data_IF_416593972977
#
_entry.id   IF_416593972977
#
_cell.length_a   1.000
_cell.length_b   1.000
_cell.length_c   1.000
_cell.angle_alpha   90.00
_cell.angle_beta   90.00
_cell.angle_gamma   90.00
#
_symmetry.space_group_name_H-M   'P 1'
#
loop_
_entity.id
_entity.type
_entity.pdbx_description
1 polymer ?
#
# COMPACT_ATOMS: atom_id res chain seq x y z
N UNK A 1 75.90 22.18 9.90
CA UNK A 1 75.88 22.51 8.52
C UNK A 1 74.69 21.68 8.61
N UNK A 2 73.49 22.97 8.11
CA UNK A 2 72.35 23.09 8.60
C UNK A 2 71.85 23.30 7.00
N UNK A 3 70.66 21.96 6.68
CA UNK A 3 70.18 22.54 5.17
C UNK A 3 68.72 21.93 5.73
N UNK A 4 68.02 23.62 5.85
CA UNK A 4 66.22 23.52 5.78
C UNK A 4 65.97 22.92 4.15
N UNK A 5 64.81 22.08 4.69
CA UNK A 5 64.51 21.39 3.49
C UNK A 5 63.10 22.61 3.63
N UNK A 6 62.65 23.27 3.00
CA UNK A 6 61.50 24.65 2.94
C UNK A 6 59.98 23.46 1.59
N UNK A 7 59.80 22.86 2.68
CA UNK A 7 58.45 22.29 2.59
C UNK A 7 57.23 23.54 1.84
N UNK A 8 57.66 23.35 0.37
CA UNK A 8 56.77 23.97 -0.47
C UNK A 8 55.06 23.69 -0.65
N UNK A 9 54.54 24.01 0.17
CA UNK A 9 53.23 23.68 0.14
C UNK A 9 52.45 24.19 -1.48
N UNK A 10 51.68 23.02 -1.53
CA UNK A 10 51.21 23.10 -3.21
C UNK A 10 50.11 24.06 -3.23
N UNK A 11 50.34 25.18 -3.60
CA UNK A 11 49.31 26.26 -4.16
C UNK A 11 48.09 26.15 -4.31
N UNK A 12 47.12 25.55 -3.86
CA UNK A 12 45.62 25.32 -4.36
C UNK A 12 45.28 26.50 -5.17
N UNK A 13 45.30 26.43 -6.79
CA UNK A 13 44.73 27.08 -7.75
C UNK A 13 43.38 26.98 -7.65
N UNK A 14 42.40 28.33 -7.26
CA UNK A 14 41.16 28.26 -7.41
C UNK A 14 40.58 27.45 -8.61
N UNK A 15 39.64 26.24 -8.28
CA UNK A 15 39.41 26.04 -10.25
C UNK A 15 38.46 26.78 -10.43
N UNK A 16 38.53 26.96 -11.81
CA UNK A 16 37.72 27.91 -12.69
C UNK A 16 36.95 27.93 -12.53
N UNK A 17 35.68 29.04 -12.41
CA UNK A 17 34.07 29.53 -12.36
C UNK A 17 33.12 28.29 -13.38
N UNK A 18 33.78 27.92 -14.07
CA UNK A 18 33.05 27.29 -15.05
C UNK A 18 32.88 25.41 -14.68
N UNK A 19 33.89 25.42 -13.57
CA UNK A 19 33.80 23.70 -13.08
C UNK A 19 32.32 23.80 -11.80
N UNK A 20 31.95 24.72 -11.27
CA UNK A 20 30.95 24.94 -10.17
C UNK A 20 29.75 24.85 -10.72
N UNK A 21 29.22 25.75 -12.15
CA UNK A 21 28.14 25.30 -13.16
C UNK A 21 27.75 24.23 -13.34
N UNK A 22 29.21 23.31 -14.11
CA UNK A 22 28.83 22.02 -14.43
C UNK A 22 28.87 20.96 -13.72
N UNK A 23 29.48 21.36 -12.38
CA UNK A 23 28.98 20.21 -11.13
C UNK A 23 27.30 20.92 -10.75
N UNK A 24 26.78 22.24 -10.73
CA UNK A 24 25.84 22.35 -10.35
C UNK A 24 24.74 21.39 -10.96
N UNK A 25 25.06 21.64 -12.66
CA UNK A 25 24.17 20.68 -13.54
C UNK A 25 24.64 19.19 -13.32
N UNK A 26 25.30 18.39 -13.17
CA UNK A 26 25.29 17.19 -12.98
C UNK A 26 24.51 16.72 -11.80
N UNK A 27 25.17 17.52 -10.57
CA UNK A 27 24.31 17.18 -9.27
C UNK A 27 22.51 17.91 -9.42
N UNK A 28 22.41 18.69 -10.47
CA UNK A 28 20.68 18.93 -10.53
C UNK A 28 20.48 18.08 -11.62
N UNK A 29 20.95 17.40 -12.69
CA UNK A 29 20.25 15.97 -13.11
C UNK A 29 20.53 14.63 -12.55
N UNK A 30 21.11 14.41 -11.56
CA UNK A 30 21.43 13.15 -10.48
C UNK A 30 20.44 13.12 -10.47
N UNK A 31 20.20 14.46 -9.33
CA UNK A 31 19.25 14.60 -8.18
C UNK A 31 17.42 14.44 -8.93
N UNK A 32 17.36 15.11 -10.04
CA UNK A 32 16.19 15.05 -11.19
C UNK A 32 16.52 13.99 -11.76
N UNK A 33 17.50 12.57 -11.98
CA UNK A 33 17.02 11.33 -12.63
C UNK A 33 16.93 10.53 -11.36
N UNK A 34 16.95 10.69 -9.79
CA UNK A 34 16.89 9.92 -8.57
C UNK A 34 16.01 10.12 -8.32
N UNK A 35 15.61 11.39 -7.74
CA UNK A 35 14.29 12.15 -7.06
C UNK A 35 13.00 12.18 -8.15
N UNK A 36 13.50 12.58 -9.62
CA UNK A 36 12.61 12.59 -10.59
C UNK A 36 11.46 11.38 -10.49
N UNK A 37 12.03 10.09 -10.50
CA UNK A 37 11.46 8.81 -10.84
C UNK A 37 10.76 8.74 -8.83
N UNK A 38 10.81 9.14 -7.98
CA UNK A 38 10.03 9.49 -7.10
C UNK A 38 9.03 10.52 -6.82
N UNK A 39 9.11 11.36 -7.70
CA UNK A 39 8.32 12.15 -7.52
C UNK A 39 7.03 11.92 -8.58
N UNK A 40 7.35 10.85 -10.03
CA UNK A 40 6.96 10.60 -10.59
C UNK A 40 5.93 9.40 -9.91
N UNK A 41 6.76 9.03 -9.68
CA UNK A 41 5.47 7.71 -8.68
C UNK A 41 4.55 8.07 -7.23
N UNK A 42 4.89 9.32 -7.23
CA UNK A 42 3.73 9.89 -5.80
C UNK A 42 2.67 10.54 -6.82
N UNK A 43 3.05 10.97 -7.75
CA UNK A 43 1.71 11.71 -8.86
C UNK A 43 1.18 10.67 -9.49
N UNK A 44 1.84 9.25 -9.92
CA UNK A 44 1.11 8.21 -10.02
C UNK A 44 0.04 7.63 -9.06
N UNK A 45 0.40 7.51 -7.93
CA UNK A 45 -0.04 7.00 -6.62
C UNK A 45 -1.12 7.81 -6.57
N UNK A 46 -1.08 9.33 -6.27
CA UNK A 46 -1.83 10.32 -6.03
C UNK A 46 -2.96 10.22 -7.21
N UNK A 47 -2.92 10.08 -8.83
CA UNK A 47 -3.67 10.05 -9.85
C UNK A 47 -4.28 9.00 -9.59
N UNK A 48 -3.83 7.36 -8.88
CA UNK A 48 -4.70 6.30 -9.02
C UNK A 48 -5.70 6.28 -7.75
N UNK A 49 -4.95 7.26 -6.66
CA UNK A 49 -6.23 6.94 -5.75
C UNK A 49 -7.00 8.44 -5.97
N UNK A 50 -6.89 9.34 -6.47
CA UNK A 50 -7.93 10.24 -6.98
C UNK A 50 -9.37 9.65 -7.97
N UNK A 51 -8.58 8.96 -8.62
CA UNK A 51 -9.61 7.90 -9.81
C UNK A 51 -10.45 6.78 -9.04
N UNK A 52 -9.54 6.18 -8.17
CA UNK A 52 -10.30 5.46 -7.52
C UNK A 52 -11.69 5.55 -6.47
N UNK A 53 -11.32 7.22 -5.46
CA UNK A 53 -12.12 7.84 -5.21
C UNK A 53 -13.12 8.23 -6.10
N UNK A 54 -13.01 9.38 -7.03
CA UNK A 54 -14.21 9.90 -8.35
C UNK A 54 -14.77 8.15 -8.56
N UNK A 55 -14.53 7.26 -9.24
CA UNK A 55 -15.25 5.94 -9.42
C UNK A 55 -16.24 5.41 -8.58
N UNK A 56 -15.40 5.21 -7.64
CA UNK A 56 -16.58 5.18 -5.89
C UNK A 56 -17.14 5.99 -5.61
N UNK A 57 -17.27 7.23 -5.56
CA UNK A 57 -18.40 8.17 -5.43
C UNK A 57 -19.16 8.22 -6.53
N UNK A 58 -19.05 7.59 -7.93
CA UNK A 58 -19.86 7.49 -9.00
C UNK A 58 -20.71 6.58 -8.86
N UNK A 59 -20.34 5.78 -8.47
CA UNK A 59 -20.57 4.21 -8.11
C UNK A 59 -22.02 4.37 -7.06
N UNK A 60 -21.61 5.19 -6.15
CA UNK A 60 -22.27 5.52 -4.94
C UNK A 60 -22.21 4.35 -3.78
N UNK A 61 -20.62 4.43 -3.83
CA UNK A 61 -20.06 3.15 -2.48
C UNK A 61 -20.30 3.93 -1.43
N UNK A 62 -20.67 2.93 -0.29
CA UNK A 62 -20.68 3.42 1.13
C UNK A 62 -19.76 4.47 1.68
N UNK A 63 -18.15 3.49 1.63
CA UNK A 63 -17.56 3.86 2.05
C UNK A 63 -16.09 4.34 1.28
N UNK A 64 -15.90 5.45 -0.27
CA UNK A 64 -15.24 5.44 -0.94
C UNK A 64 -14.07 5.70 -0.87
N UNK A 65 -13.54 5.99 0.23
CA UNK A 65 -12.16 6.48 1.21
C UNK A 65 -11.56 4.85 1.03
N UNK A 66 -12.59 3.82 1.28
CA UNK A 66 -11.80 2.39 1.35
C UNK A 66 -10.88 2.21 -0.05
N UNK A 67 -11.53 2.21 -0.99
CA UNK A 67 -10.91 2.46 -2.39
C UNK A 67 -9.47 3.19 -2.87
N UNK A 68 -9.49 4.40 -2.41
CA UNK A 68 -8.35 5.26 -2.05
C UNK A 68 -7.35 5.00 -1.48
N UNK A 69 -7.66 4.34 0.39
CA UNK A 69 -6.87 4.11 1.19
C UNK A 69 -6.13 2.61 0.26
N UNK A 70 -6.92 2.15 -0.08
CA UNK A 70 -6.36 0.19 -0.87
C UNK A 70 -5.26 0.88 -1.90
N UNK A 71 -5.23 1.62 -2.80
CA UNK A 71 -4.58 2.36 -3.78
C UNK A 71 -2.92 2.38 -2.74
N UNK A 72 -3.27 3.15 -1.79
CA UNK A 72 -1.89 3.86 -0.73
C UNK A 72 -1.07 2.79 -0.73
N UNK A 73 -2.22 1.13 0.19
CA UNK A 73 -1.48 0.23 0.60
C UNK A 73 -0.73 -0.38 -0.19
N UNK A 74 -1.53 -0.77 -1.29
CA UNK A 74 -1.22 -1.09 -2.76
C UNK A 74 0.13 -1.02 -3.57
N UNK A 75 0.32 0.24 -3.47
CA UNK A 75 1.57 1.66 -4.16
C UNK A 75 2.42 1.05 -3.80
N UNK A 76 3.55 0.15 -4.39
CA UNK A 76 5.16 -0.37 -4.23
C UNK A 76 5.87 0.19 -5.91
N UNK A 77 6.54 0.36 -5.13
CA UNK A 77 8.03 0.75 -6.26
C UNK A 77 8.11 -0.42 -7.37
N UNK A 78 8.02 -1.18 -7.04
CA UNK A 78 7.91 -2.54 -8.05
C UNK A 78 6.75 -3.48 -8.16
N UNK A 79 6.49 -3.33 -9.74
CA UNK A 79 5.21 -3.91 -9.75
C UNK A 79 4.75 -5.48 -9.74
N UNK A 80 5.94 -6.01 -9.88
CA UNK A 80 5.85 -7.50 -8.91
C UNK A 80 5.43 -7.54 -7.40
N UNK A 81 5.89 -6.89 -6.78
CA UNK A 81 6.10 -7.01 -5.47
C UNK A 81 4.42 -6.63 -5.12
N UNK A 82 3.86 -4.93 -5.64
CA UNK A 82 2.14 -4.75 -5.56
C UNK A 82 1.21 -5.57 -5.97
N UNK A 83 1.50 -6.35 -7.14
CA UNK A 83 0.51 -7.36 -7.52
C UNK A 83 0.68 -8.88 -6.45
N UNK A 84 1.66 -9.40 -6.46
CA UNK A 84 1.69 -10.32 -4.99
C UNK A 84 0.60 -9.52 -3.86
N UNK A 85 1.65 -8.43 -2.90
CA UNK A 85 0.59 -7.55 -2.26
C UNK A 85 -0.85 -7.49 -2.49
N UNK A 86 -1.25 -7.28 -3.59
CA UNK A 86 -2.86 -6.88 -4.07
C UNK A 86 -3.75 -8.82 -4.03
N UNK A 87 -3.13 -9.50 -4.66
CA UNK A 87 -3.73 -10.85 -4.55
C UNK A 87 -3.84 -11.12 -2.81
N UNK A 88 -2.74 -10.58 -2.23
CA UNK A 88 -2.96 -11.64 -1.06
C UNK A 88 -3.91 -10.18 0.17
N UNK A 89 -3.98 -9.22 -0.41
CA UNK A 89 -4.95 -8.14 -0.11
C UNK A 89 -6.42 -8.86 -0.24
N UNK A 90 -7.02 -9.27 -1.42
CA UNK A 90 -7.78 -9.10 -1.89
C UNK A 90 -8.43 -10.86 -1.44
N UNK A 91 -7.58 -11.60 -1.38
CA UNK A 91 -7.37 -13.01 -0.70
C UNK A 91 -8.21 -12.52 1.12
N UNK A 92 -7.26 -12.14 1.45
CA UNK A 92 -7.17 -12.11 2.91
C UNK A 92 -8.76 -11.05 3.04
N UNK A 93 -9.16 -10.16 2.55
CA UNK A 93 -10.29 -9.87 2.38
C UNK A 93 -11.60 -10.49 2.44
N UNK A 94 -11.53 -11.73 1.07
CA UNK A 94 -12.41 -12.35 1.04
C UNK A 94 -12.67 -13.63 2.22
N UNK A 95 -11.97 -14.00 2.77
CA UNK A 95 -11.45 -14.86 3.99
C UNK A 95 -12.13 -13.93 5.36
N UNK A 96 -11.67 -12.68 5.42
CA UNK A 96 -12.37 -12.16 6.46
C UNK A 96 -13.78 -11.86 6.67
N UNK A 97 -14.36 -11.42 4.97
CA UNK A 97 -15.65 -11.57 5.09
C UNK A 97 -16.37 -13.43 5.24
N UNK A 98 -15.76 -14.20 4.64
CA UNK A 98 -16.62 -15.31 4.86
C UNK A 98 -16.34 -15.68 6.41
N UNK A 99 -15.65 -14.78 7.49
CA UNK A 99 -15.33 -15.03 8.99
C UNK A 99 -16.88 -14.67 9.35
N UNK A 100 -16.64 -12.95 8.86
CA UNK A 100 -17.63 -12.27 10.17
C UNK A 100 -19.02 -12.52 9.52
N UNK A 101 -19.02 -13.22 7.99
CA UNK A 101 -20.42 -13.72 8.00
C UNK A 101 -20.87 -15.16 8.81
N UNK A 102 -20.06 -15.81 8.79
CA UNK A 102 -20.15 -17.08 9.54
C UNK A 102 -20.26 -16.54 10.69
N UNK A 103 -19.90 -15.59 11.44
CA UNK A 103 -19.73 -15.67 13.23
C UNK A 103 -20.96 -14.81 13.33
N UNK A 104 -21.56 -13.88 13.11
CA UNK A 104 -22.70 -13.25 12.62
C UNK A 104 -23.82 -14.45 12.67
N UNK A 105 -24.03 -15.40 11.56
CA UNK A 105 -24.76 -16.26 11.69
C UNK A 105 -25.09 -17.17 12.54
N UNK A 106 -23.73 -17.66 13.23
CA UNK A 106 -23.45 -18.50 14.04
C UNK A 106 -24.22 -17.69 15.62
N UNK A 107 -24.24 -16.36 15.65
CA UNK A 107 -24.19 -15.70 17.24
C UNK A 107 -25.45 -14.51 17.00
N UNK A 108 -26.35 -14.66 16.10
CA UNK A 108 -27.20 -13.65 15.19
C UNK A 108 -27.44 -12.41 16.87
N UNK A 109 -28.03 -12.98 17.92
CA UNK A 109 -28.48 -12.32 18.55
C UNK A 109 -27.74 -12.08 20.45
N UNK A 110 -26.19 -12.71 20.26
CA UNK A 110 -25.27 -12.60 21.81
C UNK A 110 -24.52 -11.92 21.18
N UNK A 111 -24.26 -10.56 21.17
CA UNK A 111 -23.00 -9.63 20.98
C UNK A 111 -21.57 -10.46 22.19
N UNK A 112 -22.17 -10.99 23.35
CA UNK A 112 -20.77 -11.07 24.16
C UNK A 112 -20.27 -12.19 23.28
N UNK A 113 -20.61 -13.22 23.00
CA UNK A 113 -20.51 -14.20 22.39
C UNK A 113 -19.58 -14.13 20.99
N UNK A 114 -20.62 -13.52 20.46
CA UNK A 114 -19.09 -13.17 19.24
C UNK A 114 -18.22 -11.89 19.49
N UNK A 115 -18.04 -11.27 20.29
CA UNK A 115 -17.11 -10.32 20.59
C UNK A 115 -15.55 -11.59 21.17
N UNK A 116 -16.00 -12.47 21.50
CA UNK A 116 -15.62 -13.51 21.88
C UNK A 116 -14.54 -13.99 20.81
N UNK A 117 -16.03 -15.05 20.11
CA UNK A 117 -15.10 -15.48 18.81
C UNK A 117 -14.86 -14.91 17.90
N UNK A 118 -14.99 -13.06 17.54
CA UNK A 118 -14.26 -12.83 16.70
C UNK A 118 -12.72 -12.35 17.63
N UNK A 119 -12.79 -12.36 18.83
CA UNK A 119 -11.28 -12.05 19.67
C UNK A 119 -10.42 -13.59 19.25
N UNK A 120 -11.16 -14.08 19.23
CA UNK A 120 -10.31 -15.60 19.16
C UNK A 120 -10.29 -15.85 17.81
N UNK A 121 -10.91 -15.08 16.35
CA UNK A 121 -10.68 -14.93 15.33
C UNK A 121 -9.27 -14.21 14.96
N UNK A 122 -9.37 -13.43 15.63
CA UNK A 122 -8.28 -12.22 15.72
C UNK A 122 -7.13 -12.87 16.25
N UNK A 123 -7.03 -13.77 17.11
CA UNK A 123 -5.80 -14.44 17.73
C UNK A 123 -5.46 -15.36 16.58
N UNK A 124 -6.10 -16.11 16.41
CA UNK A 124 -5.79 -16.99 15.22
C UNK A 124 -5.02 -15.88 14.06
N UNK A 125 -5.50 -15.91 13.41
CA UNK A 125 -4.96 -14.70 12.11
C UNK A 125 -3.84 -14.20 12.50
N UNK A 126 -3.32 -13.47 13.85
CA UNK A 126 -2.27 -12.81 14.82
C UNK A 126 -1.39 -14.04 14.74
N UNK A 127 -1.88 -14.70 14.95
CA UNK A 127 -0.61 -15.94 15.26
C UNK A 127 -0.07 -16.73 13.98
N UNK A 128 -1.06 -17.05 12.76
CA UNK A 128 -0.92 -17.23 11.43
C UNK A 128 0.20 -16.31 11.15
N UNK A 129 0.01 -14.92 11.38
CA UNK A 129 0.80 -13.54 10.87
C UNK A 129 2.01 -14.23 11.28
N UNK A 130 2.51 -14.05 12.41
CA UNK A 130 3.57 -14.19 13.22
C UNK A 130 4.47 -15.77 12.52
N UNK A 131 3.82 -17.19 12.35
CA UNK A 131 4.45 -17.93 11.47
C UNK A 131 4.54 -17.67 9.77
N UNK A 132 4.14 -17.07 9.48
CA UNK A 132 4.36 -16.59 8.02
C UNK A 132 5.52 -15.53 7.55
N UNK A 133 6.03 -15.76 6.94
CA UNK A 133 7.01 -14.70 6.39
C UNK A 133 6.24 -13.81 5.16
N UNK A 134 6.62 -12.86 4.94
CA UNK A 134 6.30 -12.11 3.48
C UNK A 134 5.31 -11.61 3.26
N UNK A 135 4.66 -11.69 2.03
CA UNK A 135 3.00 -10.81 1.67
C UNK A 135 2.07 -12.18 2.38
N UNK A 136 2.32 -13.43 2.16
CA UNK A 136 1.26 -13.67 2.96
C UNK A 136 1.27 -13.59 4.87
N UNK A 137 1.84 -13.15 5.47
CA UNK A 137 1.69 -12.59 6.71
C UNK A 137 0.55 -11.17 6.93
N UNK A 138 0.48 -10.47 5.59
CA UNK A 138 -0.29 -9.71 5.07
C UNK A 138 -1.18 -10.05 5.10
N UNK A 139 -1.98 -11.25 4.53
CA UNK A 139 -2.86 -11.55 3.86
C UNK A 139 -4.04 -11.90 5.54
N UNK A 140 -3.28 -12.81 6.54
CA UNK A 140 -3.79 -13.10 7.72
C UNK A 140 -3.66 -11.47 8.60
N UNK A 141 -3.44 -10.97 8.27
CA UNK A 141 -3.75 -9.43 9.11
C UNK A 141 -5.07 -9.02 8.54
N UNK A 142 -4.77 -8.83 7.65
CA UNK A 142 -6.01 -8.45 6.90
C UNK A 142 -7.43 -9.15 7.00
N UNK A 143 -7.29 -10.74 7.00
CA UNK A 143 -8.56 -11.43 7.67
C UNK A 143 -9.02 -11.15 8.57
N UNK A 144 -8.02 -10.97 9.66
CA UNK A 144 -8.52 -10.74 11.30
C UNK A 144 -9.35 -9.07 11.05
N UNK A 145 -8.48 -8.29 10.39
CA UNK A 145 -9.03 -7.06 10.44
C UNK A 145 -10.24 -6.72 9.63
N UNK A 146 -10.32 -7.44 8.62
CA UNK A 146 -11.74 -7.15 7.84
C UNK A 146 -13.23 -7.51 8.58
N UNK A 147 -12.59 -8.71 8.87
CA UNK A 147 -13.83 -9.58 10.05
C UNK A 147 -14.48 -8.40 11.44
N UNK A 148 -13.23 -7.57 11.75
CA UNK A 148 -13.81 -6.64 12.71
C UNK A 148 -14.76 -5.64 11.72
N UNK A 149 -13.92 -5.14 11.02
CA UNK A 149 -14.38 -3.95 10.34
C UNK A 149 -15.60 -4.11 9.76
N UNK A 150 -16.49 -5.17 9.44
CA UNK A 150 -18.15 -5.78 9.32
C UNK A 150 -18.77 -6.66 10.28
N UNK A 151 -18.28 -7.23 11.29
CA UNK A 151 -18.61 -7.78 12.72
C UNK A 151 -19.12 -6.68 13.38
N UNK A 152 -18.17 -5.61 13.67
CA UNK A 152 -18.54 -4.74 14.78
C UNK A 152 -19.86 -4.34 14.30
N UNK A 153 -20.11 -3.43 13.32
CA UNK A 153 -21.18 -2.22 12.80
C UNK A 153 -22.05 -3.10 12.45
N UNK A 154 -22.40 -4.59 12.31
CA UNK A 154 -23.21 -5.58 12.45
C UNK A 154 -24.20 -6.12 13.39
N UNK A 155 -23.33 -5.89 14.31
CA UNK A 155 -23.81 -6.06 15.66
C UNK A 155 -25.72 -5.54 15.73
N UNK A 156 -25.96 -4.31 15.63
CA UNK A 156 -27.26 -3.59 15.76
C UNK A 156 -27.66 -3.67 14.81
N UNK A 157 -27.32 -4.89 13.39
CA UNK A 157 -27.90 -4.40 12.39
C UNK A 157 -27.36 -6.08 11.60
N UNK A 158 -27.51 -6.98 12.30
CA UNK A 158 -27.18 -8.31 11.34
C UNK A 158 -27.39 -8.63 9.80
N UNK A 159 -28.22 -8.42 9.47
CA UNK A 159 -29.42 -7.95 7.75
C UNK A 159 -28.14 -7.25 7.35
N UNK A 160 -27.60 -6.25 7.91
CA UNK A 160 -26.56 -5.19 6.85
C UNK A 160 -25.09 -6.30 6.59
N UNK A 161 -25.15 -7.19 7.13
CA UNK A 161 -23.48 -7.92 7.15
C UNK A 161 -23.05 -8.47 6.11
N UNK A 162 -24.06 -8.98 5.19
CA UNK A 162 -24.00 -9.15 3.46
C UNK A 162 -23.86 -8.22 2.87
N UNK A 163 -24.56 -6.85 2.69
CA UNK A 163 -24.39 -5.40 2.32
C UNK A 163 -22.41 -4.94 2.61
N UNK A 164 -22.26 -4.74 3.67
CA UNK A 164 -21.07 -4.54 4.32
C UNK A 164 -19.95 -5.11 3.97
N UNK A 165 -19.92 -6.63 3.08
CA UNK A 165 -19.12 -7.24 3.38
C UNK A 165 -18.72 -7.34 1.69
N UNK A 166 -19.92 -7.35 0.91
CA UNK A 166 -20.10 -7.27 -0.52
C UNK A 166 -19.45 -5.45 -0.98
N UNK A 167 -19.81 -4.42 -0.41
CA UNK A 167 -18.94 -3.07 -0.32
C UNK A 167 -17.53 -3.20 -0.02
N UNK A 168 -17.11 -3.89 0.74
CA UNK A 168 -15.52 -4.00 1.33
C UNK A 168 -15.22 -4.89 -0.01
N UNK A 169 -15.18 -6.04 -0.27
CA UNK A 169 -14.70 -6.76 -1.34
C UNK A 169 -14.82 -5.70 -2.51
N UNK A 170 -15.70 -5.24 -2.87
CA UNK A 170 -16.37 -3.57 -4.93
C UNK A 170 -14.67 -3.20 -4.24
N UNK A 171 -15.14 -2.32 -3.24
CA UNK A 171 -14.33 -1.11 -2.96
C UNK A 171 -12.56 -1.69 -2.64
N UNK A 172 -12.26 -2.84 -1.91
CA UNK A 172 -10.88 -2.88 -1.88
C UNK A 172 -10.88 -3.60 -3.82
N UNK A 173 -11.69 -4.12 -4.32
CA UNK A 173 -11.05 -4.75 -6.22
C UNK A 173 -10.82 -3.34 -6.74
N UNK A 174 -12.45 -2.24 -7.06
CA UNK A 174 -11.68 -0.88 -7.16
C UNK A 174 -10.64 -0.55 -7.19
N UNK A 175 -9.94 -0.33 -5.73
CA UNK A 175 -8.72 0.30 -5.49
C UNK A 175 -7.75 -0.37 -6.03
N UNK A 176 -7.69 -1.41 -5.97
CA UNK A 176 -6.31 -2.57 -7.06
C UNK A 176 -6.60 -2.78 -8.30
N UNK A 177 -7.63 -2.39 -8.79
CA UNK A 177 -7.66 -2.52 -10.22
C UNK A 177 -7.14 -0.61 -10.71
N UNK A 178 -7.94 0.16 -9.88
CA UNK A 178 -7.28 1.47 -10.42
C UNK A 178 -5.57 1.37 -10.23
N UNK A 179 -4.69 0.85 -9.28
CA UNK A 179 -3.89 0.87 -9.21
C UNK A 179 -2.91 0.23 -9.72
N UNK A 180 -3.51 -0.84 -10.28
CA UNK A 180 -2.62 -1.42 -11.69
C UNK A 180 -2.91 -0.69 -12.46
N UNK A 181 -4.42 -0.19 -13.10
CA UNK A 181 -4.16 0.55 -14.67
C UNK A 181 -3.32 1.34 -14.27
N UNK A 182 -3.50 2.16 -13.68
CA UNK A 182 -2.33 3.88 -13.87
C UNK A 182 -1.28 2.99 -13.78
N UNK A 183 -0.03 1.91 -12.90
CA UNK A 183 0.90 1.45 -13.01
C UNK A 183 1.42 1.39 -14.38
N UNK A 184 0.10 0.07 -14.94
CA UNK A 184 0.47 -0.02 -16.19
C UNK A 184 0.18 0.43 -17.51
N UNK A 185 -0.17 1.73 -17.07
CA UNK A 185 -0.38 2.85 -18.38
C UNK A 185 0.33 3.90 -18.51
N UNK A 186 0.83 4.03 -17.07
CA UNK A 186 2.73 4.96 -16.82
C UNK A 186 3.79 4.76 -17.42
N UNK A 187 3.98 3.36 -16.54
CA UNK A 187 5.51 2.64 -17.10
C UNK A 187 4.57 0.77 -18.30
N UNK A 188 4.26 1.31 -19.34
CA UNK A 188 4.74 0.03 -20.02
C UNK A 188 5.95 -1.09 -19.82
N UNK A 189 6.18 -2.34 -19.77
CA UNK A 189 7.22 -2.93 -19.24
C UNK A 189 8.06 -2.84 -20.19
N UNK A 190 9.51 -1.75 -20.44
CA UNK A 190 10.26 -2.46 -21.39
C UNK A 190 10.75 -3.65 -20.25
N UNK A 191 10.76 -4.98 -20.53
CA UNK A 191 11.51 -6.04 -20.68
C UNK A 191 12.16 -5.59 -21.65
N UNK A 192 13.82 -5.42 -21.03
CA UNK A 192 14.98 -5.55 -22.18
C UNK A 192 15.21 -7.41 -21.72
N UNK A 193 14.83 -8.10 -22.53
CA UNK A 193 15.90 -9.15 -22.53
C UNK A 193 17.15 -9.16 -22.50
#
# INVERSE_FOLDING_TARGET
>A
MNTAVESEAPSATPAPPAAWHRRARVIAQDWLDTEGQRWVFVLKTLLAAFLALWIAFRLGFDSPRSAMMTVFIVALPSSGMALEKSIYRLFGTLVGCAAALTLIALFPQQAMLLFIALAVWVALCTAGSALMRNARSYGFVLAGYTACMIAVPAIDAPLLVFNLAVSRVTEISLGILCAALVNDALFPKHQSE
#
